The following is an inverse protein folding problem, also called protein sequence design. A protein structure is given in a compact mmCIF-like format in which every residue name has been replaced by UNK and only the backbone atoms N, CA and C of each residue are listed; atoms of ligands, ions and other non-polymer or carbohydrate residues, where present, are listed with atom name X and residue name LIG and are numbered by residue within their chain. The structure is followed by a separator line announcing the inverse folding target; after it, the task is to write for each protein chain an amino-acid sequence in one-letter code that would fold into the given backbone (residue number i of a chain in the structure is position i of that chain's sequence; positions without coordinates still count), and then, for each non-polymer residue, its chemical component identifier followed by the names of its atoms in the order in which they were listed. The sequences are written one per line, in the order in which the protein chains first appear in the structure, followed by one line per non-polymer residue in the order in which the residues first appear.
data_IF_317343655872
#
_entry.id   IF_317343655872
#
_cell.length_a   1.000
_cell.length_b   1.000
_cell.length_c   1.000
_cell.angle_alpha   90.00
_cell.angle_beta   90.00
_cell.angle_gamma   90.00
#
_symmetry.space_group_name_H-M   'P 1'
#
loop_
_entity.id
_entity.type
_entity.pdbx_description
1 polymer ?
#
# COMPACT_ATOMS: atom_id res chain seq x y z
N UNK A 1 -11.71 -1.26 -16.78
CA UNK A 1 -12.03 -0.30 -16.81
C UNK A 1 -10.93 1.58 -16.65
N UNK A 2 -11.67 2.66 -16.58
CA UNK A 2 -10.80 3.92 -16.30
C UNK A 2 -11.57 4.78 -15.66
N UNK A 3 -10.65 5.42 -14.51
CA UNK A 3 -11.55 6.31 -13.68
C UNK A 3 -10.62 7.65 -13.59
N UNK A 4 -10.90 8.60 -13.50
CA UNK A 4 -10.28 9.75 -13.96
C UNK A 4 -11.23 10.33 -12.62
N UNK A 5 -10.14 11.52 -11.42
CA UNK A 5 -10.65 11.99 -10.44
C UNK A 5 -10.11 13.10 -9.54
N UNK A 6 -11.03 14.16 -9.13
CA UNK A 6 -9.94 15.45 -8.67
C UNK A 6 -10.90 15.60 -7.75
N UNK A 7 -10.35 16.05 -6.80
CA UNK A 7 -10.67 16.54 -5.41
C UNK A 7 -9.87 17.53 -4.71
N UNK A 8 -10.95 18.33 -3.75
CA UNK A 8 -9.98 19.42 -3.00
C UNK A 8 -10.51 19.05 -1.76
N UNK A 9 -9.57 19.39 -0.86
CA UNK A 9 -9.81 19.00 1.00
C UNK A 9 -9.28 20.45 1.37
N UNK A 10 -10.72 21.08 1.75
CA UNK A 10 -10.22 22.55 3.08
C UNK A 10 -9.87 21.63 4.10
N UNK A 11 -9.45 22.81 5.30
CA UNK A 11 -9.05 22.32 6.39
C UNK A 11 -8.65 21.26 7.02
N UNK A 12 -7.52 21.11 5.83
CA UNK A 12 -6.39 19.46 5.79
C UNK A 12 -5.84 19.49 7.37
N UNK A 13 -5.17 18.82 8.22
CA UNK A 13 -4.66 18.69 9.57
C UNK A 13 -3.09 19.22 8.99
N UNK A 14 -2.80 20.17 9.45
CA UNK A 14 -1.11 20.41 9.25
C UNK A 14 -0.66 21.19 10.70
N UNK A 15 0.66 19.75 10.92
CA UNK A 15 1.49 19.84 12.06
C UNK A 15 2.28 21.17 11.75
N UNK A 16 2.44 21.83 13.02
CA UNK A 16 3.65 22.90 12.72
C UNK A 16 4.53 22.78 14.16
N UNK A 17 5.78 23.42 13.75
CA UNK A 17 6.36 22.98 15.31
C UNK A 17 7.33 24.09 15.16
N UNK A 18 6.71 25.12 15.77
CA UNK A 18 7.01 26.89 15.54
C UNK A 18 8.78 26.89 15.92
N UNK A 19 9.60 26.01 16.82
CA UNK A 19 10.28 26.42 17.31
C UNK A 19 11.90 25.11 16.91
N UNK A 20 11.15 24.18 16.41
CA UNK A 20 11.91 23.28 15.65
C UNK A 20 12.91 22.62 17.00
N UNK A 21 12.33 22.74 18.08
CA UNK A 21 13.26 22.66 19.29
C UNK A 21 12.47 21.37 20.33
N UNK A 22 13.31 20.54 20.32
CA UNK A 22 13.02 18.80 21.31
C UNK A 22 12.84 19.61 22.76
N UNK A 23 13.41 20.45 22.78
CA UNK A 23 13.44 20.66 24.34
C UNK A 23 12.08 21.41 25.28
N UNK A 24 11.16 22.01 24.33
CA UNK A 24 9.68 22.81 24.47
C UNK A 24 8.89 21.81 23.29
N UNK A 25 7.68 21.20 23.56
CA UNK A 25 7.11 20.80 22.91
C UNK A 25 5.95 22.04 22.74
N UNK A 26 6.06 22.61 21.25
CA UNK A 26 5.15 23.67 20.91
C UNK A 26 4.56 23.56 19.81
N UNK A 27 4.56 22.00 19.56
CA UNK A 27 4.08 21.35 18.42
C UNK A 27 2.43 21.31 18.41
N UNK A 28 2.06 21.98 17.55
CA UNK A 28 0.33 21.39 17.70
C UNK A 28 -0.40 20.89 16.17
N UNK A 29 -1.20 20.50 16.01
CA UNK A 29 -2.27 20.60 14.92
C UNK A 29 -3.12 21.51 14.21
N UNK A 30 -3.04 21.88 13.55
CA UNK A 30 -3.67 23.40 12.99
C UNK A 30 -4.87 22.85 11.66
N UNK A 31 -5.92 23.39 11.68
CA UNK A 31 -6.85 23.07 10.20
C UNK A 31 -7.11 24.10 9.55
N UNK A 32 -5.93 24.54 8.76
CA UNK A 32 -5.47 25.56 7.82
C UNK A 32 -5.25 25.26 6.37
N UNK A 33 -5.13 24.08 6.67
CA UNK A 33 -4.32 23.25 5.25
C UNK A 33 -5.51 22.46 4.08
N UNK A 34 -5.01 23.41 2.53
CA UNK A 34 -6.13 22.90 1.41
C UNK A 34 -4.78 22.07 0.64
N UNK A 35 -5.20 20.92 0.60
CA UNK A 35 -4.62 19.89 -0.98
C UNK A 35 -5.70 19.35 -1.49
N UNK A 36 -4.63 19.76 -3.06
CA UNK A 36 -5.55 19.23 -4.23
C UNK A 36 -4.99 17.55 -4.73
N UNK A 37 -5.94 17.17 -4.86
CA UNK A 37 -5.94 15.49 -5.16
C UNK A 37 -6.63 15.47 -6.65
N UNK A 38 -5.52 15.19 -7.52
CA UNK A 38 -6.10 14.36 -9.04
C UNK A 38 -5.35 13.02 -9.18
N UNK A 39 -5.87 12.14 -9.98
CA UNK A 39 -5.44 10.91 -10.44
C UNK A 39 -6.13 10.07 -11.04
N UNK A 40 -5.17 9.44 -11.49
CA UNK A 40 -6.54 8.12 -12.31
C UNK A 40 -6.18 7.03 -12.19
N UNK A 41 -7.70 6.18 -12.44
CA UNK A 41 -6.87 4.40 -11.62
C UNK A 41 -7.62 3.97 -13.27
N UNK A 42 -6.33 2.47 -13.19
CA UNK A 42 -6.94 1.97 -14.49
C UNK A 42 -7.18 0.44 -13.46
N UNK A 43 -8.40 -0.02 -14.32
CA UNK A 43 -8.95 -1.48 -13.73
C UNK A 43 -8.84 -2.52 -14.98
N UNK A 44 -8.66 -3.77 -14.70
CA UNK A 44 -8.27 -4.58 -15.52
C UNK A 44 -9.15 -5.91 -15.09
N UNK A 45 -10.08 -6.66 -15.24
CA UNK A 45 -10.55 -7.72 -14.69
C UNK A 45 -10.86 -8.75 -15.37
N UNK A 46 -10.21 -10.21 -16.05
CA UNK A 46 -10.10 -10.85 -16.66
C UNK A 46 -9.97 -12.55 -16.49
N UNK A 47 -9.79 -13.10 -17.10
CA UNK A 47 -9.81 -14.68 -17.33
C UNK A 47 -9.19 -15.23 -18.38
N UNK A 48 -7.28 -15.92 -17.69
CA UNK A 48 -6.61 -16.06 -18.82
C UNK A 48 -6.01 -17.24 -18.35
N UNK A 49 -5.67 -18.59 -19.29
CA UNK A 49 -5.97 -19.99 -18.99
C UNK A 49 -6.46 -20.70 -17.39
N UNK A 50 -7.60 -20.39 -17.65
CA UNK A 50 -8.04 -20.79 -15.82
C UNK A 50 -7.86 -20.11 -14.83
N UNK A 51 -6.89 -18.99 -15.02
CA UNK A 51 -6.67 -18.09 -13.99
C UNK A 51 -7.68 -16.72 -13.97
N UNK A 52 -8.41 -16.60 -12.89
CA UNK A 52 -8.49 -14.96 -12.52
C UNK A 52 -7.50 -13.84 -12.40
N UNK A 53 -7.77 -12.87 -13.19
CA UNK A 53 -6.68 -11.78 -12.87
C UNK A 53 -7.13 -10.75 -12.71
N UNK A 54 -6.91 -10.15 -11.71
CA UNK A 54 -7.29 -8.73 -11.19
C UNK A 54 -6.02 -7.54 -11.15
N UNK A 55 -6.11 -6.59 -11.89
CA UNK A 55 -4.76 -6.09 -11.84
C UNK A 55 -5.23 -4.41 -11.97
N UNK A 56 -4.77 -3.49 -11.01
CA UNK A 56 -5.05 -1.76 -10.88
C UNK A 56 -3.53 -1.00 -11.33
N UNK A 57 -3.75 -0.29 -11.73
CA UNK A 57 -2.30 0.90 -11.79
C UNK A 57 -3.61 2.05 -11.46
N UNK A 58 -2.50 2.61 -10.57
CA UNK A 58 -2.83 4.01 -9.76
C UNK A 58 -1.77 4.78 -10.23
N UNK A 59 -2.53 6.17 -10.49
CA UNK A 59 -1.76 7.76 -10.47
C UNK A 59 -2.51 8.43 -9.68
N UNK A 60 -1.21 8.93 -8.46
CA UNK A 60 -1.93 9.76 -7.92
C UNK A 60 -1.27 11.05 -7.46
N UNK A 61 -1.72 12.60 -7.30
CA UNK A 61 -1.12 13.40 -7.17
C UNK A 61 -1.55 14.13 -5.59
N UNK A 62 -1.39 14.21 -4.60
CA UNK A 62 -1.86 15.14 -3.46
C UNK A 62 -0.90 16.33 -3.06
N UNK A 63 -1.19 17.67 -3.64
CA UNK A 63 -0.49 18.66 -3.09
C UNK A 63 -1.03 19.44 -2.40
N UNK A 64 0.33 19.30 -1.31
CA UNK A 64 -0.25 20.64 -0.19
C UNK A 64 0.14 22.33 -1.01
N UNK A 65 -1.54 23.07 -0.96
CA UNK A 65 -1.23 23.77 -1.57
C UNK A 65 -0.26 25.07 -1.00
N UNK A 66 -0.51 25.42 0.51
CA UNK A 66 0.94 26.10 1.14
C UNK A 66 2.08 26.37 1.03
N UNK A 67 2.68 24.50 0.05
CA UNK A 67 3.87 24.23 0.34
C UNK A 67 3.79 24.11 -0.81
N UNK A 68 3.32 23.44 -2.39
CA UNK A 68 3.37 23.09 -3.68
C UNK A 68 3.80 21.79 -3.26
N UNK A 69 4.37 21.19 -1.79
CA UNK A 69 4.56 20.15 -2.40
C UNK A 69 3.41 18.66 -2.26
N UNK A 70 4.00 17.11 -2.77
CA UNK A 70 3.44 16.28 -2.63
C UNK A 70 3.08 16.27 -1.08
N UNK A 71 2.53 15.54 -0.80
CA UNK A 71 1.46 14.73 0.56
C UNK A 71 2.68 13.83 0.83
N UNK A 72 3.50 13.84 2.07
CA UNK A 72 4.37 12.63 2.61
C UNK A 72 3.30 11.73 2.58
N UNK A 73 4.56 10.06 3.07
CA UNK A 73 4.13 9.11 3.17
C UNK A 73 2.76 8.47 1.89
N UNK A 74 2.25 9.47 0.50
CA UNK A 74 1.62 9.09 -0.55
C UNK A 74 2.99 9.13 -1.90
N UNK A 75 2.77 7.61 -2.53
CA UNK A 75 3.51 7.50 -3.63
C UNK A 75 2.60 7.60 -4.90
N UNK A 76 2.86 8.54 -5.56
CA UNK A 76 2.83 8.72 -6.89
C UNK A 76 2.10 8.16 -7.88
N UNK A 77 2.74 6.54 -8.04
CA UNK A 77 2.40 5.75 -8.47
C UNK A 77 2.38 4.03 -8.01
N UNK A 78 1.15 3.37 -8.17
CA UNK A 78 1.24 1.92 -7.40
C UNK A 78 0.19 1.40 -8.73
N UNK A 79 0.93 -0.37 -8.44
CA UNK A 79 0.27 -1.02 -8.79
C UNK A 79 -0.05 -2.37 -8.24
N UNK A 80 -1.28 -3.30 -8.50
CA UNK A 80 -1.66 -4.04 -7.96
C UNK A 80 -1.80 -5.18 -8.77
N UNK A 81 -0.96 -6.12 -8.67
CA UNK A 81 -1.68 -7.79 -9.79
C UNK A 81 -2.43 -8.89 -8.86
N UNK A 82 -3.80 -9.17 -8.75
CA UNK A 82 -3.44 -10.80 -8.35
C UNK A 82 -3.89 -11.66 -9.37
N UNK A 83 -3.72 -12.84 -9.12
CA UNK A 83 -3.86 -13.89 -10.05
C UNK A 83 -4.57 -15.25 -9.04
N UNK A 84 -5.17 -15.55 -9.78
CA UNK A 84 -5.75 -16.86 -8.80
C UNK A 84 -6.68 -17.83 -9.31
N UNK A 85 -6.30 -19.08 -9.09
CA UNK A 85 -7.03 -20.66 -9.68
C UNK A 85 -7.22 -21.53 -8.92
N UNK A 86 -8.68 -22.15 -8.75
CA UNK A 86 -9.12 -22.95 -8.42
C UNK A 86 -8.93 -24.26 -9.16
N UNK A 87 -8.27 -25.26 -8.97
CA UNK A 87 -8.09 -26.63 -9.77
C UNK A 87 -8.50 -28.04 -8.82
N UNK A 88 -9.82 -28.46 -9.18
CA UNK A 88 -10.07 -29.91 -7.67
C UNK A 88 -10.02 -28.85 -6.70
N UNK A 89 -9.67 -29.82 -5.93
CA UNK A 89 -9.50 -29.39 -4.31
C UNK A 89 -7.93 -27.80 -3.94
N UNK A 90 -7.41 -27.68 -4.71
CA UNK A 90 -6.40 -26.70 -4.42
C UNK A 90 -6.55 -25.63 -5.06
N UNK A 91 -6.81 -24.21 -4.00
CA UNK A 91 -6.68 -22.92 -4.50
C UNK A 91 -5.83 -22.17 -4.69
N UNK A 92 -4.97 -21.83 -5.14
CA UNK A 92 -3.67 -20.31 -5.47
C UNK A 92 -3.84 -19.68 -5.53
N UNK A 93 -3.32 -18.57 -5.01
CA UNK A 93 -3.29 -16.88 -5.81
C UNK A 93 -1.70 -16.84 -5.73
N UNK A 94 -1.20 -15.36 -6.03
CA UNK A 94 -0.28 -14.91 -6.56
C UNK A 94 -0.58 -13.17 -6.33
N UNK A 95 0.11 -12.69 -5.21
CA UNK A 95 -0.65 -11.12 -5.68
C UNK A 95 0.61 -10.62 -5.29
N UNK A 96 0.91 -9.86 -6.24
CA UNK A 96 2.12 -9.08 -6.69
C UNK A 96 1.39 -7.24 -6.33
N UNK A 97 2.17 -6.44 -5.54
CA UNK A 97 2.15 -5.03 -5.26
C UNK A 97 2.98 -4.15 -5.21
N UNK A 98 3.40 -3.24 -6.29
CA UNK A 98 4.52 -2.27 -6.32
C UNK A 98 4.00 -0.91 -5.88
N UNK A 99 4.74 0.12 -5.05
CA UNK A 99 4.52 1.12 -5.14
C UNK A 99 5.67 2.18 -5.22
N UNK A 100 5.91 3.81 -6.27
CA UNK A 100 6.65 4.23 -6.08
C UNK A 100 7.19 4.85 -5.15
N UNK A 101 8.80 5.57 -5.11
CA UNK A 101 9.37 6.15 -4.13
C UNK A 101 8.03 7.28 -3.36
N UNK A 102 7.85 8.29 -2.15
CA UNK A 102 7.12 9.17 -1.22
C UNK A 102 8.28 9.81 -0.50
N UNK A 103 7.34 11.25 -0.30
CA UNK A 103 8.16 11.74 0.60
C UNK A 103 8.04 11.92 2.16
N UNK A 104 8.87 11.47 2.69
CA UNK A 104 8.77 11.68 4.04
C UNK A 104 9.29 12.46 4.57
N UNK A 105 9.65 12.85 6.10
CA UNK A 105 10.15 13.56 7.54
C UNK A 105 10.81 12.34 8.01
N UNK A 106 12.57 13.42 8.20
CA UNK A 106 13.34 12.87 8.80
C UNK A 106 12.97 13.22 10.40
N UNK A 107 13.91 12.85 11.60
CA UNK A 107 13.69 13.62 12.82
C UNK A 107 14.36 14.85 12.82
N UNK A 108 14.92 15.62 11.97
CA UNK A 108 14.89 16.75 12.03
C UNK A 108 14.32 17.61 10.58
N UNK A 109 12.80 17.37 10.41
CA UNK A 109 11.50 17.62 9.68
C UNK A 109 12.57 18.24 8.27
N UNK A 110 13.43 17.55 7.74
CA UNK A 110 13.99 17.88 6.35
C UNK A 110 13.10 16.32 5.70
N UNK A 111 12.61 16.90 4.61
CA UNK A 111 12.09 16.46 3.57
C UNK A 111 13.05 14.93 2.89
N UNK A 112 12.85 13.81 3.15
CA UNK A 112 13.44 12.65 2.44
C UNK A 112 12.53 11.85 1.63
N UNK A 113 13.24 10.83 0.95
CA UNK A 113 12.48 9.94 0.00
C UNK A 113 12.86 8.43 0.35
N UNK A 114 11.51 8.28 0.79
CA UNK A 114 11.40 6.59 1.35
C UNK A 114 11.58 6.06 -0.50
N UNK A 115 12.63 5.03 -0.31
CA UNK A 115 12.16 4.31 -1.70
C UNK A 115 10.94 3.59 -1.53
N UNK A 116 11.08 3.23 -3.50
CA UNK A 116 9.59 2.22 -3.87
C UNK A 116 10.48 1.04 -3.32
N UNK A 117 9.20 0.73 -3.47
CA UNK A 117 9.27 -1.48 -3.54
C UNK A 117 8.22 -2.05 -3.97
N UNK A 118 8.85 -3.66 -4.48
CA UNK A 118 7.87 -4.38 -5.12
C UNK A 118 7.43 -5.94 -3.77
N UNK A 119 6.22 -5.91 -3.54
CA UNK A 119 5.89 -7.22 -3.03
C UNK A 119 5.55 -8.11 -3.89
N UNK A 120 5.41 -9.67 -3.74
CA UNK A 120 5.11 -10.64 -4.30
C UNK A 120 4.89 -11.81 -2.88
N UNK A 121 3.59 -12.25 -2.87
CA UNK A 121 2.69 -12.95 -1.66
C UNK A 121 2.17 -14.23 -2.64
N UNK A 122 2.16 -14.90 -2.27
CA UNK A 122 2.00 -16.64 -2.56
C UNK A 122 0.75 -17.00 -1.57
N UNK A 123 -0.30 -17.48 -2.02
CA UNK A 123 -0.71 -18.10 -1.08
C UNK A 123 -1.61 -19.33 -1.88
N UNK A 124 -1.71 -20.61 -0.58
CA UNK A 124 -2.26 -21.59 -1.54
C UNK A 124 -2.84 -22.57 -0.51
N UNK A 125 -3.85 -23.40 -1.06
CA UNK A 125 -4.82 -23.85 -0.03
C UNK A 125 -5.81 -25.37 -0.67
N UNK A 126 -5.84 -26.29 0.24
CA UNK A 126 -6.07 -27.52 0.04
C UNK A 126 -7.16 -27.75 0.77
N UNK A 127 -8.55 -28.07 0.01
CA UNK A 127 -9.98 -28.40 0.66
C UNK A 127 -9.74 -29.93 0.78
N UNK A 128 -9.68 -30.44 1.85
CA UNK A 128 -10.04 -31.78 2.12
C UNK A 128 -11.43 -32.25 1.79
N UNK A 129 -12.36 -31.59 2.28
CA UNK A 129 -13.35 -31.66 1.75
C UNK A 129 -14.57 -30.47 2.59
N UNK A 130 -15.68 -30.54 2.41
CA UNK A 130 -16.84 -29.01 2.29
C UNK A 130 -16.14 -28.37 3.88
N UNK A 131 -16.05 -29.20 4.94
CA UNK A 131 -15.97 -28.86 6.50
C UNK A 131 -14.11 -28.39 6.73
N UNK A 132 -13.27 -29.04 6.07
CA UNK A 132 -12.03 -29.15 6.28
C UNK A 132 -10.77 -28.27 5.34
N UNK A 133 -10.28 -27.62 5.45
CA UNK A 133 -9.10 -26.92 4.56
C UNK A 133 -8.05 -26.66 5.56
N UNK A 134 -6.56 -26.72 4.33
CA UNK A 134 -5.26 -26.25 5.16
C UNK A 134 -4.96 -25.26 4.18
N UNK A 135 -4.60 -24.13 4.60
CA UNK A 135 -3.73 -22.91 3.65
C UNK A 135 -2.21 -22.51 3.90
N UNK A 136 -1.35 -22.36 3.40
CA UNK A 136 -0.67 -21.90 3.29
C UNK A 136 0.17 -20.00 3.00
N UNK A 137 0.29 -19.65 3.46
CA UNK A 137 0.83 -18.01 3.14
C UNK A 137 1.88 -17.12 3.11
N UNK A 138 2.44 -16.68 2.16
CA UNK A 138 4.02 -16.99 2.13
C UNK A 138 4.14 -15.16 2.06
N UNK A 139 4.13 -14.49 2.64
CA UNK A 139 4.53 -12.82 2.37
C UNK A 139 5.70 -12.77 2.28
N UNK A 140 5.50 -11.45 1.49
CA UNK A 140 6.79 -10.73 0.69
C UNK A 140 8.28 -11.77 0.90
N UNK A 141 7.62 -12.94 -0.76
CA UNK A 141 8.46 -13.43 -1.00
C UNK A 141 10.03 -13.76 -1.28
N UNK A 142 10.03 -12.32 -1.82
CA UNK A 142 11.30 -12.09 -2.33
C UNK A 142 11.93 -11.64 -1.19
N UNK A 143 11.88 -11.35 0.36
CA UNK A 143 12.32 -10.86 1.17
C UNK A 143 12.36 -9.27 1.02
N UNK A 144 12.09 -8.78 0.25
CA UNK A 144 12.65 -7.00 0.46
C UNK A 144 12.63 -6.31 1.84
N UNK A 145 13.56 -5.27 1.64
CA UNK A 145 13.50 -4.71 2.52
C UNK A 145 12.74 -3.64 2.63
N UNK A 146 11.94 -2.85 2.79
CA UNK A 146 11.27 -1.79 2.74
C UNK A 146 10.83 -0.84 4.07
N UNK A 147 10.05 0.44 3.96
CA UNK A 147 9.61 1.40 4.70
C UNK A 147 8.31 2.25 4.34
N UNK A 148 7.60 2.50 5.00
CA UNK A 148 6.34 2.96 4.06
C UNK A 148 6.09 4.29 5.12
N UNK A 149 6.98 4.21 6.15
CA UNK A 149 7.56 5.74 7.22
C UNK A 149 9.04 5.38 7.37
N UNK A 150 9.62 6.51 7.41
CA UNK A 150 10.77 6.74 7.83
C UNK A 150 11.33 6.31 9.18
N UNK A 151 12.24 5.44 9.46
CA UNK A 151 12.89 4.53 10.75
C UNK A 151 11.56 3.28 11.26
N UNK A 152 10.77 3.26 10.57
CA UNK A 152 10.42 1.91 10.97
C UNK A 152 9.88 1.11 9.18
N UNK A 153 10.81 -0.24 10.38
CA UNK A 153 11.18 -1.25 9.47
C UNK A 153 9.96 -2.61 9.09
N UNK A 154 9.60 -2.72 8.44
CA UNK A 154 8.48 -3.68 7.92
C UNK A 154 9.07 -4.93 8.03
N UNK A 155 7.91 -5.94 8.41
CA UNK A 155 8.37 -7.37 8.45
C UNK A 155 9.36 -7.84 6.85
N UNK A 156 10.59 -8.55 6.88
CA UNK A 156 10.70 -9.40 6.02
C UNK A 156 9.94 -10.71 5.30
N UNK A 157 10.59 -11.54 5.16
CA UNK A 157 9.39 -12.84 4.50
C UNK A 157 8.70 -13.17 5.73
N UNK A 158 7.23 -13.54 5.54
CA UNK A 158 6.67 -14.23 6.53
C UNK A 158 5.90 -15.62 6.12
N UNK A 159 6.25 -16.77 6.77
CA UNK A 159 5.01 -17.76 6.20
C UNK A 159 4.03 -17.98 7.22
N UNK A 160 3.11 -18.29 6.89
CA UNK A 160 1.86 -18.75 8.05
C UNK A 160 1.34 -20.07 7.55
N UNK A 161 1.24 -21.08 8.22
CA UNK A 161 0.49 -21.99 7.81
C UNK A 161 -0.96 -22.52 8.69
N UNK A 162 -2.17 -22.35 8.06
CA UNK A 162 -3.35 -22.34 9.01
C UNK A 162 -4.26 -23.44 8.60
N UNK A 163 -5.21 -24.07 9.38
CA UNK A 163 -6.28 -25.06 9.31
C UNK A 163 -7.75 -24.62 9.48
N UNK A 164 -8.88 -24.40 8.81
CA UNK A 164 -10.01 -23.66 8.96
C UNK A 164 -10.63 -25.19 8.79
N UNK A 165 -11.32 -25.24 9.70
CA UNK A 165 -12.57 -26.31 10.22
C UNK A 165 -13.70 -25.53 10.66
N UNK A 166 -15.05 -25.94 9.65
CA UNK A 166 -16.56 -25.74 10.09
C UNK A 166 -17.48 -26.75 10.62
N UNK A 167 -17.81 -26.38 11.60
CA UNK A 167 -18.68 -27.48 12.13
C UNK A 167 -20.42 -27.02 12.30
#
# INVERSE_FOLDING_TARGET
GIKLYKSKVSDAFTYLDPDSNTLTDNAYYKNDGTVDIKGAELTLDTELFSWQLDANIDFNQAINKSTGLQKGRRPNRSIGINASKTSGKWKRSVNWKAKSWAWDKDAHTNNIKLGGYGLLNLTTSYNFNEDLSVYFNLANALNKDYEMAQGYKTPGRLSTLGLTYSF
#
